data_IF_633445651247
#
_entry.id   IF_633445651247
#
_cell.length_a   1.000
_cell.length_b   1.000
_cell.length_c   1.000
_cell.angle_alpha   90.00
_cell.angle_beta   90.00
_cell.angle_gamma   90.00
#
_symmetry.space_group_name_H-M   'P 1'
#
loop_
_entity.id
_entity.type
_entity.pdbx_description
1 polymer ?
#
# COMPACT_ATOMS: atom_id res chain seq x y z
N UNK A 1 -13.69 16.48 -19.55
CA UNK A 1 -13.34 15.49 -18.98
C UNK A 1 -12.90 15.64 -17.55
N UNK A 2 -13.41 15.30 -16.24
CA UNK A 2 -12.73 16.05 -14.89
C UNK A 2 -11.34 15.11 -15.04
N UNK A 3 -10.12 15.44 -14.57
CA UNK A 3 -9.13 14.80 -14.61
C UNK A 3 -9.65 14.09 -13.26
N UNK A 4 -9.34 12.78 -13.05
CA UNK A 4 -9.13 12.17 -11.66
C UNK A 4 -7.71 12.46 -11.30
N UNK A 5 -7.72 12.97 -9.94
CA UNK A 5 -5.93 12.97 -9.38
C UNK A 5 -6.02 11.65 -7.89
N UNK A 6 -5.00 11.12 -7.75
CA UNK A 6 -4.95 10.57 -6.49
C UNK A 6 -4.49 12.16 -5.82
N UNK A 7 -5.55 12.14 -5.08
CA UNK A 7 -4.61 12.89 -3.17
C UNK A 7 -4.58 12.06 -2.84
N UNK A 8 -2.90 11.81 -2.31
CA UNK A 8 -2.09 11.47 -1.50
C UNK A 8 -2.52 12.40 -0.24
N UNK A 9 -3.33 12.02 0.77
CA UNK A 9 -3.46 12.62 2.15
C UNK A 9 -2.38 11.91 2.53
N UNK A 10 -1.97 12.69 3.86
CA UNK A 10 -0.82 12.30 4.68
C UNK A 10 -1.85 11.80 6.19
N UNK A 11 -1.21 10.25 6.22
CA UNK A 11 -1.93 9.35 6.38
C UNK A 11 -1.47 9.38 7.95
N UNK A 12 0.04 9.97 8.37
CA UNK A 12 0.52 9.59 9.28
C UNK A 12 1.22 10.92 9.71
N UNK A 13 0.05 12.13 10.75
CA UNK A 13 0.56 12.68 12.04
C UNK A 13 1.90 12.03 12.90
N UNK A 14 3.46 12.29 12.77
CA UNK A 14 3.92 11.88 13.77
C UNK A 14 3.82 12.43 14.90
N UNK A 15 3.20 11.87 15.91
CA UNK A 15 3.01 12.78 16.86
C UNK A 15 4.42 12.68 17.70
N UNK A 16 5.20 13.75 18.01
CA UNK A 16 5.86 14.19 18.91
C UNK A 16 5.99 13.16 20.31
N UNK A 17 6.70 12.62 21.02
CA UNK A 17 6.61 12.20 22.39
C UNK A 17 5.85 13.21 23.70
N UNK A 18 4.88 13.31 23.97
CA UNK A 18 4.21 13.87 25.17
C UNK A 18 5.47 14.22 26.13
N UNK A 19 5.11 15.92 26.17
CA UNK A 19 5.29 16.08 27.63
C UNK A 19 4.18 16.55 28.22
N UNK A 20 3.77 15.80 29.62
CA UNK A 20 3.11 16.41 30.42
C UNK A 20 3.32 17.45 30.90
N UNK A 21 2.63 18.90 30.54
CA UNK A 21 2.40 19.69 31.32
C UNK A 21 1.20 20.54 31.23
N UNK A 22 0.50 20.86 32.19
CA UNK A 22 -0.71 21.40 31.70
C UNK A 22 -0.35 23.01 31.55
N UNK A 23 -0.40 23.52 30.34
CA UNK A 23 -0.80 25.03 30.38
C UNK A 23 -1.84 25.40 29.10
N UNK A 24 -3.39 25.15 28.85
CA UNK A 24 -4.30 25.56 28.06
C UNK A 24 -3.48 27.25 27.35
N UNK A 25 -1.97 27.14 26.74
CA UNK A 25 -2.02 28.51 26.03
C UNK A 25 -3.42 28.15 25.20
N UNK A 26 -3.69 29.38 25.04
CA UNK A 26 -4.54 29.72 23.72
C UNK A 26 -4.11 29.17 22.16
N UNK A 27 -4.38 28.72 21.78
CA UNK A 27 -3.99 27.93 20.24
C UNK A 27 -4.12 29.33 19.44
N UNK A 28 -3.12 29.61 19.38
CA UNK A 28 -3.06 30.92 17.94
C UNK A 28 -2.83 30.23 16.71
N UNK A 29 -4.15 30.75 16.03
CA UNK A 29 -4.91 29.96 14.55
C UNK A 29 -3.56 30.50 13.56
N UNK A 30 -2.67 29.79 13.44
CA UNK A 30 -1.81 30.36 11.93
C UNK A 30 -2.73 30.70 11.28
N UNK A 31 -2.49 32.13 10.85
CA UNK A 31 -3.01 32.98 9.48
C UNK A 31 -2.72 32.07 8.42
N UNK A 32 -3.13 32.12 7.59
CA UNK A 32 -2.89 31.70 6.00
C UNK A 32 -1.74 32.40 5.66
N UNK A 33 -1.34 33.41 5.67
CA UNK A 33 -0.06 34.23 5.69
C UNK A 33 0.83 33.55 6.12
N UNK A 34 1.07 32.83 7.80
CA UNK A 34 2.21 32.13 8.04
C UNK A 34 2.20 30.85 7.80
N UNK A 35 1.15 30.36 7.37
CA UNK A 35 1.14 29.10 6.43
C UNK A 35 2.23 29.15 4.81
N UNK A 36 1.71 30.28 3.88
CA UNK A 36 2.15 30.65 2.92
C UNK A 36 3.85 31.19 3.62
N UNK A 37 4.55 31.71 4.43
CA UNK A 37 5.75 32.02 4.67
C UNK A 37 6.52 30.73 4.81
N UNK A 38 5.59 29.79 5.85
CA UNK A 38 5.92 28.29 6.05
C UNK A 38 6.23 27.27 4.91
N UNK A 39 5.66 27.43 3.94
CA UNK A 39 5.63 26.49 2.42
C UNK A 39 6.61 27.59 1.81
N UNK A 40 7.17 28.30 1.77
CA UNK A 40 8.07 29.16 0.56
C UNK A 40 9.25 28.77 1.75
N UNK A 41 9.57 29.24 3.09
CA UNK A 41 10.71 28.73 3.86
C UNK A 41 11.18 26.99 3.51
N UNK A 42 10.47 26.09 3.57
CA UNK A 42 10.55 24.62 3.43
C UNK A 42 10.51 24.40 1.79
N UNK A 43 10.45 25.02 1.00
CA UNK A 43 10.85 24.30 -0.39
C UNK A 43 12.08 24.14 -0.49
N UNK A 44 13.00 25.12 -0.69
CA UNK A 44 14.46 24.78 -1.25
C UNK A 44 14.82 23.72 -0.10
N UNK A 45 14.30 23.46 0.98
CA UNK A 45 14.89 21.87 1.71
C UNK A 45 14.06 20.98 1.34
N UNK A 46 12.89 20.86 0.52
CA UNK A 46 12.11 19.83 -0.02
C UNK A 46 12.95 19.76 -1.14
N UNK A 47 13.66 20.52 -2.14
CA UNK A 47 14.23 20.32 -3.74
C UNK A 47 15.57 19.56 -2.47
N UNK A 48 16.12 20.32 -2.19
CA UNK A 48 17.24 19.60 -1.85
C UNK A 48 17.11 18.17 -1.29
N UNK A 49 16.10 18.03 -0.44
CA UNK A 49 16.38 16.39 0.05
C UNK A 49 15.48 15.57 -1.20
N UNK A 50 14.24 15.80 -2.28
CA UNK A 50 13.91 14.85 -3.23
C UNK A 50 14.73 15.45 -4.69
N UNK A 51 16.27 16.19 -4.69
CA UNK A 51 16.56 16.50 -5.43
C UNK A 51 16.07 16.44 -7.34
N UNK A 52 14.75 17.48 -6.85
CA UNK A 52 13.79 17.93 -7.84
C UNK A 52 13.57 19.33 -7.54
N UNK A 53 13.06 20.19 -8.75
CA UNK A 53 12.82 21.35 -8.55
C UNK A 53 11.33 21.90 -9.21
N UNK A 54 10.65 22.93 -8.14
CA UNK A 54 9.66 23.20 -8.50
C UNK A 54 9.16 23.75 -9.40
N UNK A 55 8.20 23.27 -10.73
CA UNK A 55 8.20 23.87 -11.51
C UNK A 55 6.92 25.14 -11.49
N UNK A 56 5.95 24.65 -10.32
CA UNK A 56 4.95 25.51 -9.87
C UNK A 56 4.92 25.54 -8.88
N UNK A 57 4.71 26.55 -8.17
CA UNK A 57 4.59 26.75 -6.24
C UNK A 57 2.88 26.44 -6.25
N UNK A 58 2.65 25.66 -5.25
CA UNK A 58 1.42 24.82 -4.89
C UNK A 58 1.23 26.27 -3.64
N UNK A 59 -0.40 26.47 -3.67
CA UNK A 59 -1.17 27.32 -3.18
C UNK A 59 -1.20 26.65 -1.94
N UNK A 60 -1.06 27.49 -0.45
CA UNK A 60 -1.76 26.77 0.63
C UNK A 60 -2.91 27.50 1.25
N UNK A 61 -3.80 26.48 1.56
CA UNK A 61 -5.54 26.95 2.23
C UNK A 61 -5.60 26.26 2.98
N UNK A 62 -6.96 27.11 3.89
CA UNK A 62 -6.77 26.33 4.99
C UNK A 62 -8.28 25.80 5.18
N UNK A 63 -8.75 24.85 5.47
CA UNK A 63 -10.15 23.69 5.44
C UNK A 63 -10.41 23.40 6.96
N UNK A 64 -11.67 23.28 7.46
CA UNK A 64 -12.38 22.96 8.44
C UNK A 64 -12.22 21.43 8.60
N UNK A 65 -12.09 20.96 9.38
CA UNK A 65 -12.62 19.63 9.81
C UNK A 65 -12.92 18.68 8.84
N UNK A 66 -14.36 19.60 8.84
CA UNK A 66 -15.31 18.83 8.20
C UNK A 66 -15.33 19.27 6.54
N UNK A 67 -14.61 19.57 6.05
CA UNK A 67 -14.37 20.39 4.60
C UNK A 67 -13.09 18.66 4.25
N UNK A 68 -12.11 18.54 5.56
CA UNK A 68 -11.46 17.57 5.06
C UNK A 68 -12.13 16.22 4.98
N UNK A 69 -13.15 15.87 5.68
CA UNK A 69 -13.68 14.40 5.60
C UNK A 69 -14.14 14.62 4.75
N UNK A 70 -15.24 15.89 3.91
CA UNK A 70 -16.29 15.73 3.12
C UNK A 70 -15.23 15.24 1.63
N UNK A 71 -14.02 16.02 1.39
CA UNK A 71 -12.68 15.51 0.50
C UNK A 71 -12.43 14.60 0.02
N UNK A 72 -12.27 13.52 1.11
CA UNK A 72 -11.63 12.23 1.86
C UNK A 72 -12.46 11.19 1.39
N UNK A 73 -13.82 11.34 1.98
CA UNK A 73 -14.88 10.63 1.24
C UNK A 73 -15.43 10.93 -0.30
N UNK A 74 -15.57 11.98 -0.89
CA UNK A 74 -15.23 12.18 -2.00
C UNK A 74 -14.38 11.44 -2.86
N UNK A 75 -12.91 11.69 -2.24
CA UNK A 75 -11.96 10.85 -3.00
C UNK A 75 -11.88 9.74 -3.24
N UNK A 76 -12.26 8.99 -1.77
CA UNK A 76 -12.28 7.51 -1.53
C UNK A 76 -13.93 7.16 -2.66
N UNK A 77 -15.12 8.03 -2.77
CA UNK A 77 -15.91 7.18 -3.21
C UNK A 77 -15.48 7.64 -5.24
N UNK A 78 -14.71 8.12 -5.28
CA UNK A 78 -14.19 8.34 -6.77
C UNK A 78 -12.86 7.75 -7.36
N UNK A 79 -12.26 6.75 -6.50
CA UNK A 79 -11.30 6.74 -6.57
C UNK A 79 -11.69 4.93 -6.49
N UNK A 80 -12.73 4.50 -5.84
CA UNK A 80 -12.79 2.99 -5.28
C UNK A 80 -14.26 2.77 -5.46
N UNK A 81 -15.09 3.12 -7.09
CA UNK A 81 -16.18 2.83 -7.25
C UNK A 81 -17.09 2.09 -6.36
N UNK A 82 -18.31 2.14 -5.91
CA UNK A 82 -19.19 0.82 -4.66
C UNK A 82 -19.21 -0.49 -5.42
N UNK A 83 -19.07 -0.72 -6.83
CA UNK A 83 -18.83 -2.25 -7.51
C UNK A 83 -17.60 -2.65 -7.23
N UNK A 84 -16.31 -2.20 -7.11
CA UNK A 84 -15.24 -2.05 -7.38
C UNK A 84 -14.93 -2.52 -5.44
N UNK A 85 -15.34 -1.44 -4.84
CA UNK A 85 -15.29 -1.99 -3.14
C UNK A 85 -16.31 -2.91 -3.09
N UNK A 86 -17.48 -3.27 -3.77
CA UNK A 86 -18.11 -4.44 -2.94
C UNK A 86 -17.58 -5.36 -3.30
N UNK A 87 -16.45 -5.77 -4.55
CA UNK A 87 -15.83 -6.86 -4.96
C UNK A 87 -14.76 -6.93 -3.95
N UNK A 88 -13.51 -5.93 -3.70
CA UNK A 88 -12.69 -5.98 -2.45
C UNK A 88 -13.34 -6.53 -1.30
N UNK A 89 -14.30 -6.16 -1.06
CA UNK A 89 -14.64 -6.54 0.19
C UNK A 89 -15.28 -8.20 0.16
N UNK A 90 -16.03 -8.82 -0.38
CA UNK A 90 -16.24 -9.82 -0.95
C UNK A 90 -14.66 -10.58 -0.78
N UNK A 91 -13.51 -10.27 -1.54
CA UNK A 91 -12.70 -11.20 -1.98
C UNK A 91 -11.55 -10.84 -0.01
N UNK A 92 -11.68 -9.82 0.29
CA UNK A 92 -10.81 -9.88 1.95
C UNK A 92 -11.60 -10.64 2.45
N UNK A 93 -13.16 -10.41 2.70
CA UNK A 93 -13.94 -11.64 3.96
C UNK A 93 -13.48 -12.87 3.61
N UNK A 94 -13.51 -13.62 1.76
CA UNK A 94 -13.09 -14.64 1.64
C UNK A 94 -11.38 -14.88 2.27
N UNK A 95 -10.43 -14.35 2.00
CA UNK A 95 -9.24 -14.37 2.53
C UNK A 95 -9.19 -14.80 3.92
N UNK A 96 -10.09 -13.85 4.84
CA UNK A 96 -10.43 -13.80 6.09
C UNK A 96 -9.28 -12.58 6.69
N UNK A 97 -9.14 -11.81 6.21
CA UNK A 97 -8.31 -10.51 6.20
C UNK A 97 -8.99 -9.28 6.72
N UNK A 98 -10.03 -9.44 6.57
CA UNK A 98 -11.07 -8.65 7.43
C UNK A 98 -12.61 -9.68 7.66
N UNK A 99 -13.41 -9.37 9.24
CA UNK A 99 -14.59 -10.02 9.91
C UNK A 99 -15.37 -9.77 8.69
N UNK A 100 -16.36 -10.64 8.73
CA UNK A 100 -17.78 -10.81 7.84
C UNK A 100 -18.52 -9.79 7.64
N UNK A 101 -18.31 -9.21 9.28
CA UNK A 101 -19.34 -7.99 10.15
C UNK A 101 -18.33 -6.65 9.61
N UNK A 102 -17.40 -6.54 8.93
CA UNK A 102 -17.18 -4.99 8.68
C UNK A 102 -17.29 -4.17 7.26
N UNK A 103 -18.39 -3.19 7.44
CA UNK A 103 -17.90 -2.83 6.81
C UNK A 103 -16.50 -1.69 6.04
N UNK A 104 -16.30 -2.09 4.65
CA UNK A 104 -14.65 -1.96 4.33
C UNK A 104 -15.01 -0.57 4.21
N UNK A 105 -15.96 0.27 3.36
CA UNK A 105 -16.23 1.61 3.27
C UNK A 105 -16.26 2.44 4.50
N UNK A 106 -16.81 2.08 5.34
CA UNK A 106 -17.33 2.97 6.72
C UNK A 106 -15.82 2.87 7.26
N UNK A 107 -15.40 1.73 7.33
CA UNK A 107 -14.15 1.29 8.03
C UNK A 107 -12.60 2.12 7.88
N UNK A 108 -12.98 2.55 6.48
CA UNK A 108 -11.51 2.94 5.42
C UNK A 108 -11.77 4.35 5.67
N UNK A 109 -13.36 4.63 6.03
CA UNK A 109 -13.39 6.55 5.61
C UNK A 109 -13.32 6.76 7.20
N UNK A 110 -13.37 5.73 8.03
CA UNK A 110 -12.97 6.04 9.48
C UNK A 110 -11.98 6.78 9.97
N UNK A 111 -11.21 5.36 9.28
CA UNK A 111 -9.70 5.28 9.39
C UNK A 111 -8.71 6.95 8.70
N UNK A 112 -8.94 6.70 7.35
CA UNK A 112 -9.02 8.18 6.35
C UNK A 112 -9.15 9.53 7.39
N UNK A 113 -10.40 9.66 7.85
CA UNK A 113 -11.00 10.90 8.75
C UNK A 113 -10.19 10.84 9.89
N UNK A 114 -10.14 10.00 10.72
CA UNK A 114 -8.79 9.86 11.92
C UNK A 114 -7.37 10.57 11.40
N UNK A 115 -6.95 10.12 10.40
CA UNK A 115 -5.22 10.49 10.55
C UNK A 115 -4.99 11.55 9.58
N UNK A 116 -6.28 11.82 8.74
CA UNK A 116 -6.15 12.91 7.41
C UNK A 116 -5.37 14.38 8.45
N UNK A 117 -4.41 14.86 8.70
CA UNK A 117 -4.05 16.21 9.00
C UNK A 117 -3.53 17.09 8.06
N UNK A 118 -3.45 16.73 6.68
CA UNK A 118 -3.48 17.74 5.32
C UNK A 118 -3.49 17.17 4.50
N UNK A 119 -3.88 17.29 3.38
CA UNK A 119 -3.44 16.52 2.10
C UNK A 119 -2.77 17.72 1.03
N UNK A 120 -2.47 17.55 -0.20
CA UNK A 120 -2.57 18.03 -1.53
C UNK A 120 -3.40 17.68 -2.52
N UNK A 121 -3.97 18.56 -3.19
CA UNK A 121 -4.77 18.76 -4.41
C UNK A 121 -4.28 18.62 -5.46
N UNK A 122 -3.74 17.81 -6.56
CA UNK A 122 -3.24 18.03 -7.86
C UNK A 122 -4.07 19.27 -8.70
N UNK A 123 -5.65 18.85 -8.40
CA UNK A 123 -6.49 19.48 -9.77
C UNK A 123 -6.37 21.09 -9.32
N UNK A 124 -5.69 21.52 -8.14
CA UNK A 124 -6.09 22.99 -7.65
C UNK A 124 -4.67 23.37 -7.51
N UNK A 125 -3.65 22.62 -7.17
CA UNK A 125 -2.12 22.59 -7.18
C UNK A 125 -2.21 23.40 -5.67
N UNK A 126 -2.92 22.99 -4.71
CA UNK A 126 -2.80 23.33 -3.19
C UNK A 126 -3.18 22.60 -2.29
N UNK A 127 -2.45 22.93 -1.44
CA UNK A 127 -2.02 21.91 0.37
C UNK A 127 -3.24 22.82 1.04
N UNK A 128 -3.74 21.81 1.46
CA UNK A 128 -5.33 22.40 2.46
C UNK A 128 -4.66 21.73 4.09
N UNK A 129 -4.86 22.65 5.00
CA UNK A 129 -4.61 22.07 6.52
C UNK A 129 -5.59 22.74 6.73
N UNK A 130 -5.64 21.86 7.82
CA UNK A 130 -7.03 22.04 9.35
C UNK A 130 -6.72 23.51 9.65
N UNK A 131 -7.53 23.89 9.80
CA UNK A 131 -7.58 25.44 10.14
C UNK A 131 -7.31 25.17 11.73
N UNK A 132 -7.56 23.81 12.70
CA UNK A 132 -6.87 23.86 14.06
C UNK A 132 -5.70 23.31 13.86
N UNK A 133 -5.06 22.92 13.31
CA UNK A 133 -3.77 22.04 13.49
C UNK A 133 -2.80 22.72 14.26
N UNK A 134 -2.26 22.35 15.46
CA UNK A 134 -1.20 22.26 16.38
C UNK A 134 0.21 23.01 15.25
N UNK A 135 0.66 23.87 15.76
CA UNK A 135 1.16 24.66 14.59
C UNK A 135 2.93 23.83 14.69
N UNK A 136 3.30 23.05 15.55
CA UNK A 136 4.30 21.47 15.48
C UNK A 136 3.30 20.68 14.22
N UNK A 137 2.83 20.31 14.30
CA UNK A 137 1.73 19.08 12.99
C UNK A 137 1.95 19.90 12.25
N UNK A 138 1.68 21.23 12.05
CA UNK A 138 2.02 22.17 10.65
C UNK A 138 3.13 22.07 9.83
N UNK A 139 4.11 21.91 10.53
CA UNK A 139 5.21 21.72 9.56
C UNK A 139 5.31 20.45 9.22
N UNK A 140 5.25 19.22 10.21
CA UNK A 140 5.31 18.21 9.67
C UNK A 140 4.62 17.38 7.96
N UNK A 141 3.21 18.26 8.39
CA UNK A 141 1.99 17.81 7.17
C UNK A 141 2.96 18.72 6.15
N UNK A 142 2.91 19.68 6.47
CA UNK A 142 3.91 21.00 4.91
C UNK A 142 4.85 20.19 4.40
N UNK A 143 5.70 19.93 4.96
CA UNK A 143 6.92 18.81 4.47
C UNK A 143 6.33 18.33 3.47
N UNK A 144 5.57 16.92 4.34
CA UNK A 144 5.10 15.94 3.60
C UNK A 144 4.50 16.31 2.44
N UNK A 145 3.61 17.14 2.15
CA UNK A 145 2.48 17.45 0.80
C UNK A 145 3.18 18.49 0.31
N UNK A 146 4.33 18.77 0.21
CA UNK A 146 5.13 19.64 -0.17
C UNK A 146 5.84 18.64 -1.21
N UNK A 147 6.19 17.68 -0.98
CA UNK A 147 6.69 16.66 -1.77
C UNK A 147 5.90 16.02 -2.56
N UNK A 148 4.49 15.91 -2.23
CA UNK A 148 3.58 15.67 -3.30
C UNK A 148 3.54 16.61 -3.82
N UNK A 149 3.50 18.14 -3.72
CA UNK A 149 2.82 18.73 -4.85
C UNK A 149 4.43 18.83 -5.93
N UNK A 150 5.60 18.46 -5.30
CA UNK A 150 6.29 18.74 -6.23
C UNK A 150 6.41 16.97 -7.10
N UNK A 151 6.19 15.94 -6.21
CA UNK A 151 6.17 14.42 -6.98
C UNK A 151 5.05 15.07 -8.34
N UNK A 152 3.10 15.23 -8.32
CA UNK A 152 2.39 15.57 -9.15
C UNK A 152 3.24 16.55 -10.63
N UNK A 153 4.30 16.76 -10.11
CA UNK A 153 5.10 17.74 -11.35
C UNK A 153 6.25 16.93 -12.00
N UNK A 154 6.47 15.36 -12.06
CA UNK A 154 7.01 14.78 -12.50
C UNK A 154 6.93 13.38 -12.99
N UNK A 155 5.41 13.23 -11.96
CA UNK A 155 4.79 11.83 -12.17
C UNK A 155 3.53 12.06 -12.41
N UNK A 156 2.63 11.58 -13.42
CA UNK A 156 1.20 11.43 -13.33
C UNK A 156 0.79 10.43 -12.54
N UNK A 157 0.35 11.06 -11.38
CA UNK A 157 -0.66 10.31 -10.56
C UNK A 157 -1.52 9.70 -10.88
N UNK A 158 -2.76 10.19 -11.94
CA UNK A 158 -3.52 9.78 -12.39
C UNK A 158 -3.41 8.07 -13.08
N UNK A 159 -2.12 7.75 -13.58
CA UNK A 159 -1.86 6.68 -14.01
C UNK A 159 -1.89 5.56 -12.94
N UNK A 160 -1.57 5.81 -11.91
CA UNK A 160 -1.93 4.72 -10.35
C UNK A 160 -3.32 4.75 -10.42
N UNK A 161 -4.76 5.58 -10.48
CA UNK A 161 -5.71 5.03 -10.39
C UNK A 161 -6.11 4.41 -11.10
N UNK A 162 -5.61 4.21 -12.77
CA UNK A 162 -5.96 3.36 -13.78
C UNK A 162 -5.61 2.20 -13.42
N UNK A 163 -4.63 1.99 -12.51
CA UNK A 163 -3.72 0.47 -12.62
C UNK A 163 -5.38 -0.39 -11.79
N UNK A 164 -6.41 -0.23 -12.15
CA UNK A 164 -7.50 -0.91 -11.27
C UNK A 164 -7.16 -2.57 -11.65
N UNK A 165 -7.64 -3.00 -10.51
CA UNK A 165 -7.91 -4.62 -10.19
C UNK A 165 -5.77 -5.10 -10.60
N UNK A 166 -4.94 -4.88 -10.49
CA UNK A 166 -3.56 -4.59 -10.09
C UNK A 166 -2.93 -4.19 -8.86
N UNK A 167 -3.86 -4.89 -7.39
CA UNK A 167 -3.77 -4.14 -5.96
C UNK A 167 -2.27 -3.80 -5.96
N UNK A 168 -1.45 -4.98 -6.11
CA UNK A 168 0.22 -5.22 -5.75
C UNK A 168 1.19 -4.17 -6.33
N UNK A 169 1.17 -3.75 -7.88
CA UNK A 169 1.13 -2.63 -8.37
C UNK A 169 1.09 -1.41 -8.02
N UNK A 170 0.22 -1.41 -7.82
CA UNK A 170 -0.64 0.08 -6.87
C UNK A 170 0.16 0.38 -5.51
N UNK A 171 -0.25 -0.85 -4.64
CA UNK A 171 0.68 -0.16 -3.21
C UNK A 171 1.94 -0.33 -3.74
N UNK A 172 3.04 -0.50 -4.50
CA UNK A 172 4.35 -0.53 -4.77
C UNK A 172 4.28 0.74 -5.67
N UNK A 173 3.44 1.30 -5.98
CA UNK A 173 3.85 2.57 -6.81
C UNK A 173 3.45 3.92 -5.71
N UNK A 174 2.70 3.29 -4.97
CA UNK A 174 2.23 4.40 -3.60
C UNK A 174 3.28 4.36 -2.74
N UNK A 175 3.91 3.08 -2.11
CA UNK A 175 5.01 3.17 -1.50
C UNK A 175 6.62 3.41 -1.96
N UNK A 176 6.34 3.67 -3.48
CA UNK A 176 7.62 5.26 -3.94
C UNK A 176 7.03 6.53 -3.79
N UNK A 177 5.84 6.92 -3.71
CA UNK A 177 5.35 8.07 -3.28
C UNK A 177 5.11 8.73 -2.10
N UNK A 178 4.78 8.15 -1.03
CA UNK A 178 4.60 8.07 0.40
C UNK A 178 6.15 7.50 1.10
N UNK A 179 6.84 6.85 0.27
CA UNK A 179 8.45 6.39 1.56
C UNK A 179 9.26 7.48 0.77
N UNK A 180 9.09 8.00 -0.24
CA UNK A 180 10.07 9.74 -0.96
C UNK A 180 9.30 10.63 -0.01
N UNK A 181 8.64 10.65 0.26
CA UNK A 181 7.80 12.02 1.30
C UNK A 181 8.24 11.59 2.51
N UNK A 182 8.04 10.58 3.24
CA UNK A 182 8.77 10.37 4.16
C UNK A 182 9.58 10.40 4.60
N UNK A 183 10.60 10.17 4.03
CA UNK A 183 12.14 10.79 4.00
C UNK A 183 12.80 11.82 3.42
N UNK A 184 12.12 11.91 2.77
CA UNK A 184 12.35 13.84 2.79
C UNK A 184 11.44 14.64 3.80
N UNK A 185 10.68 14.46 3.97
CA UNK A 185 10.09 15.16 5.42
C UNK A 185 11.12 14.72 6.99
N UNK A 186 11.32 13.95 6.83
CA UNK A 186 12.68 13.33 8.04
C UNK A 186 13.98 14.35 7.83
N UNK A 187 14.30 14.27 6.38
CA UNK A 187 15.30 15.57 6.18
C UNK A 187 15.15 16.87 6.20
N UNK A 188 14.17 17.36 5.46
CA UNK A 188 13.44 18.87 6.13
C UNK A 188 13.60 19.16 7.16
N UNK A 189 13.02 18.52 7.77
CA UNK A 189 12.78 18.68 9.73
C UNK A 189 14.10 18.61 10.35
N UNK A 190 14.90 17.25 10.37
CA UNK A 190 16.01 17.07 10.71
C UNK A 190 17.69 17.30 9.85
N UNK A 191 17.78 18.50 9.38
CA UNK A 191 19.15 18.54 8.48
C UNK A 191 20.06 18.09 8.56
N UNK A 192 20.28 17.71 9.80
CA UNK A 192 21.58 17.65 10.28
C UNK A 192 21.83 15.91 10.28
N UNK A 193 20.64 15.17 10.27
CA UNK A 193 20.33 13.78 9.95
C UNK A 193 20.78 13.49 8.29
N UNK A 194 21.87 12.28 8.55
CA UNK A 194 22.11 11.55 7.16
C UNK A 194 21.16 9.95 6.90
N UNK A 195 20.67 10.08 5.78
CA UNK A 195 20.12 8.81 5.54
C UNK A 195 20.53 7.68 5.84
N UNK A 196 21.86 7.50 6.02
CA UNK A 196 22.70 6.42 6.27
C UNK A 196 22.49 5.95 7.35
N UNK A 197 22.33 7.29 8.70
CA UNK A 197 22.23 7.03 10.02
C UNK A 197 20.91 6.88 10.19
N UNK A 198 19.96 6.85 9.79
CA UNK A 198 18.42 6.59 10.23
C UNK A 198 18.41 4.92 10.36
N UNK A 199 17.68 4.62 11.38
CA UNK A 199 17.48 3.33 11.16
C UNK A 199 16.16 2.56 10.66
N UNK A 200 16.50 1.18 10.24
CA UNK A 200 15.81 0.30 9.08
C UNK A 200 14.11 1.49 9.79
N UNK A 201 13.02 1.87 8.37
CA UNK A 201 12.01 1.90 8.79
C UNK A 201 11.02 1.01 9.01
N UNK A 202 11.48 -0.11 8.37
CA UNK A 202 10.15 -1.01 8.24
C UNK A 202 10.20 -1.74 9.98
N UNK A 203 11.73 -1.73 10.67
CA UNK A 203 11.43 -2.11 12.21
C UNK A 203 10.78 -1.42 12.52
N UNK A 204 10.44 -0.19 12.36
CA UNK A 204 10.00 0.99 13.25
C UNK A 204 8.36 0.68 13.56
N UNK A 205 7.84 -0.01 12.85
CA UNK A 205 6.30 -0.33 12.39
C UNK A 205 5.82 -0.75 13.89
N UNK A 206 5.94 -1.38 14.89
CA UNK A 206 6.17 -2.22 16.16
C UNK A 206 5.98 -0.83 17.16
N UNK A 207 7.30 0.30 16.86
CA UNK A 207 6.88 1.35 17.68
C UNK A 207 5.62 2.16 17.67
N UNK A 208 5.62 2.27 16.29
CA UNK A 208 4.80 3.49 15.95
C UNK A 208 3.28 2.28 15.63
N UNK A 209 3.27 1.09 15.65
CA UNK A 209 1.65 0.98 16.08
C UNK A 209 1.21 0.62 17.53
N UNK A 210 2.53 0.62 18.26
CA UNK A 210 1.92 0.41 19.63
C UNK A 210 1.53 2.12 20.42
N UNK A 211 2.08 3.01 19.86
CA UNK A 211 2.08 4.76 19.77
C UNK A 211 0.66 4.91 18.93
N UNK A 212 -0.08 4.39 17.93
CA UNK A 212 -1.08 4.48 17.08
C UNK A 212 -2.21 3.81 17.94
N UNK A 213 -1.98 2.71 18.98
CA UNK A 213 -3.04 2.18 19.48
C UNK A 213 -3.61 3.09 20.48
N UNK A 214 -3.30 4.25 20.82
CA UNK A 214 -3.84 5.47 21.40
C UNK A 214 -5.15 5.61 20.62
N UNK A 215 -5.09 5.70 19.10
CA UNK A 215 -6.09 6.18 18.32
C UNK A 215 -7.37 5.46 17.94
N UNK A 216 -8.11 5.30 18.46
CA UNK A 216 -9.52 4.54 18.45
C UNK A 216 -10.01 4.06 17.28
N UNK A 217 -9.52 4.56 16.20
CA UNK A 217 -10.25 3.74 15.21
C UNK A 217 -9.19 2.49 14.69
N UNK A 218 -7.69 3.39 14.26
CA UNK A 218 -6.55 3.07 13.86
C UNK A 218 -6.58 1.61 15.17
N UNK A 219 -6.54 1.82 16.15
CA UNK A 219 -5.93 0.75 17.05
C UNK A 219 -6.77 -0.63 17.39
N UNK A 220 -8.35 -0.28 17.09
CA UNK A 220 -9.25 -1.53 16.61
C UNK A 220 -9.49 -1.69 14.99
N UNK A 221 -9.06 -1.71 14.86
CA UNK A 221 -8.81 -2.25 12.94
C UNK A 221 -8.05 -3.32 12.98
N UNK A 222 -8.59 -4.18 12.00
CA UNK A 222 -7.90 -5.74 11.40
C UNK A 222 -6.55 -5.21 10.91
N UNK A 223 -5.89 -6.34 11.18
CA UNK A 223 -4.12 -6.27 10.87
C UNK A 223 -4.03 -5.99 9.44
N UNK A 224 -5.10 -6.45 8.33
CA UNK A 224 -4.61 -5.86 6.93
C UNK A 224 -5.09 -4.13 6.63
N UNK A 225 -5.80 -3.76 7.57
CA UNK A 225 -5.99 -2.51 7.33
C UNK A 225 -5.03 -1.65 7.57
N UNK A 226 -4.92 -2.06 9.60
CA UNK A 226 -3.11 -1.36 9.27
C UNK A 226 -2.35 -1.37 8.92
N UNK A 227 -2.29 -2.31 8.54
CA UNK A 227 -0.34 -2.89 8.10
C UNK A 227 -0.75 -2.10 6.78
N UNK A 228 -1.76 -2.02 5.91
CA UNK A 228 -1.98 -1.70 4.27
C UNK A 228 -1.73 -0.14 4.27
N UNK A 229 -2.07 0.69 5.43
CA UNK A 229 -2.00 1.89 5.49
C UNK A 229 -0.35 2.03 5.87
N UNK A 230 0.31 1.36 6.68
CA UNK A 230 1.57 1.64 7.39
C UNK A 230 2.39 1.59 6.17
N UNK A 231 2.44 0.67 5.42
CA UNK A 231 3.54 0.00 4.47
C UNK A 231 3.66 1.21 3.49
N UNK A 232 2.78 1.78 2.91
CA UNK A 232 3.76 2.65 2.19
C UNK A 232 5.01 3.75 2.50
N UNK A 233 4.76 3.60 3.48
CA UNK A 233 5.58 4.99 4.19
C UNK A 233 6.37 4.40 4.82
N UNK A 234 6.57 3.41 5.70
CA UNK A 234 7.76 2.40 5.82
C UNK A 234 8.39 1.80 5.45
N UNK A 235 8.05 0.95 4.42
CA UNK A 235 8.65 -0.08 3.52
C UNK A 235 8.99 0.83 2.33
N UNK A 236 8.37 1.82 1.79
CA UNK A 236 8.38 2.97 0.93
C UNK A 236 9.65 3.72 1.17
N UNK A 237 9.86 4.11 2.32
CA UNK A 237 11.32 4.96 2.54
C UNK A 237 12.22 4.27 2.53
N UNK A 238 11.90 2.69 3.23
CA UNK A 238 12.99 1.87 3.39
C UNK A 238 13.68 1.54 1.51
N UNK A 239 12.82 1.19 1.30
CA UNK A 239 13.14 1.06 -0.46
C UNK A 239 13.84 2.70 -1.12
N UNK A 240 13.05 3.69 -0.70
CA UNK A 240 14.03 4.69 -1.56
C UNK A 240 14.75 5.04 -1.12
N UNK A 241 15.33 4.81 0.14
CA UNK A 241 16.55 4.90 1.07
C UNK A 241 18.12 4.05 0.39
N UNK A 242 17.37 3.08 0.19
CA UNK A 242 18.25 1.70 -0.73
C UNK A 242 18.37 2.07 -2.15
N UNK A 243 17.30 2.72 -3.00
CA UNK A 243 17.66 3.14 -4.04
C UNK A 243 18.09 4.76 -4.64
N UNK A 244 18.05 5.41 -3.44
CA UNK A 244 18.92 6.52 -3.80
C UNK A 244 20.50 6.57 -3.36
N UNK A 245 20.52 5.47 -2.39
CA UNK A 245 22.12 5.00 -2.41
C UNK A 245 22.85 4.00 -3.58
N UNK A 246 22.13 3.05 -4.66
CA UNK A 246 22.15 2.73 -5.52
C UNK A 246 22.16 2.94 -6.85
N UNK A 247 20.97 4.05 -6.73
CA UNK A 247 21.16 4.56 -7.83
C UNK A 247 21.04 6.25 -7.70
N UNK A 248 22.56 7.00 -7.62
CA UNK A 248 22.55 8.05 -7.03
C UNK A 248 21.97 9.14 -8.18
N UNK A 249 20.90 10.10 -7.55
CA UNK A 249 20.99 11.18 -9.24
C UNK A 249 19.86 10.72 -9.58
N UNK A 250 19.29 9.45 -9.66
CA UNK A 250 18.16 8.76 -10.35
C UNK A 250 16.72 8.97 -9.34
N UNK A 251 15.56 8.93 -10.44
CA UNK A 251 14.46 9.05 -9.27
C UNK A 251 13.70 7.72 -9.46
N UNK A 252 13.24 7.20 -8.93
CA UNK A 252 12.42 5.63 -8.34
C UNK A 252 11.01 6.03 -9.83
N UNK A 253 11.15 6.35 -10.75
CA UNK A 253 9.51 6.86 -11.24
C UNK A 253 9.50 6.29 -12.58
N UNK A 254 8.89 6.55 -13.25
CA UNK A 254 8.69 6.01 -14.86
C UNK A 254 8.92 4.79 -14.99
N UNK A 255 9.94 4.25 -15.70
CA UNK A 255 10.53 2.81 -15.90
C UNK A 255 11.72 2.17 -15.18
N UNK A 256 11.58 3.26 -13.83
CA UNK A 256 12.13 2.67 -12.71
C UNK A 256 11.69 2.69 -11.83
N UNK A 257 10.16 2.77 -11.71
CA UNK A 257 9.10 2.43 -10.76
C UNK A 257 8.88 1.19 -10.62
N UNK A 258 8.98 0.83 -9.83
CA UNK A 258 8.51 -1.11 -8.92
C UNK A 258 7.32 -1.36 -9.72
N UNK A 259 7.00 -2.75 -9.73
CA UNK A 259 5.68 -2.67 -10.46
C UNK A 259 5.25 -3.88 -9.70
N UNK A 260 5.64 -4.47 -8.61
CA UNK A 260 5.07 -5.47 -7.22
C UNK A 260 5.74 -5.19 -5.72
N UNK A 261 4.83 -5.46 -4.78
CA UNK A 261 5.32 -5.31 -3.36
C UNK A 261 6.50 -6.54 -3.07
N UNK A 262 7.24 -6.84 -3.79
CA UNK A 262 8.07 -7.73 -3.70
C UNK A 262 9.09 -7.12 -4.11
N UNK A 263 9.02 -6.41 -4.76
CA UNK A 263 10.65 -5.25 -5.22
C UNK A 263 10.28 -4.40 -4.42
N UNK A 264 9.22 -3.46 -3.56
CA UNK A 264 9.60 -3.43 -2.58
C UNK A 264 10.03 -3.84 -1.32
N UNK A 265 9.82 -4.77 -1.11
CA UNK A 265 10.50 -5.87 0.62
C UNK A 265 11.81 -6.59 0.09
N UNK A 266 12.18 -6.47 -0.99
CA UNK A 266 13.38 -7.20 -1.25
C UNK A 266 14.38 -6.19 -2.46
N UNK A 267 14.50 -5.25 -2.49
CA UNK A 267 14.90 -4.32 -3.04
C UNK A 267 16.33 -4.86 -4.11
N UNK A 268 17.16 -6.38 -3.95
CA UNK A 268 17.97 -6.88 -4.78
C UNK A 268 17.08 -7.56 -5.79
N UNK A 269 16.03 -8.11 -5.81
CA UNK A 269 15.04 -8.55 -6.81
C UNK A 269 14.79 -7.21 -7.73
N UNK A 270 14.32 -5.90 -6.94
CA UNK A 270 14.92 -4.97 -8.16
C UNK A 270 15.57 -4.66 -8.97
N UNK A 271 16.71 -4.55 -8.26
CA UNK A 271 17.80 -4.96 -8.84
C UNK A 271 18.47 -5.83 -10.26
N UNK A 272 17.86 -6.99 -9.48
CA UNK A 272 18.48 -7.97 -10.67
C UNK A 272 16.59 -7.82 -11.71
N UNK A 273 16.01 -6.74 -11.31
CA UNK A 273 15.24 -6.96 -12.76
C UNK A 273 14.39 -8.15 -12.81
N UNK A 274 13.95 -8.47 -11.53
CA UNK A 274 13.11 -9.75 -10.97
C UNK A 274 11.36 -8.85 -11.45
N UNK A 275 10.96 -9.42 -11.95
CA UNK A 275 9.57 -9.55 -12.47
C UNK A 275 8.50 -10.34 -12.16
N UNK A 276 7.22 -10.37 -11.58
CA UNK A 276 6.43 -10.98 -11.69
C UNK A 276 5.62 -11.67 -12.56
N UNK A 277 5.43 -12.92 -12.94
CA UNK A 277 4.72 -13.48 -14.23
C UNK A 277 3.01 -13.41 -14.00
N UNK A 278 2.62 -12.97 -15.05
CA UNK A 278 1.16 -12.17 -15.42
C UNK A 278 0.58 -13.75 -15.13
N UNK A 279 -0.83 -14.50 -14.27
CA UNK A 279 -1.57 -14.86 -14.65
C UNK A 279 -3.14 -14.70 -15.16
N UNK A 280 -4.00 -14.53 -15.76
CA UNK A 280 -4.57 -14.75 -16.66
C UNK A 280 -5.90 -15.83 -17.06
N UNK A 281 -7.14 -15.80 -16.11
CA UNK A 281 -8.26 -16.79 -16.59
C UNK A 281 -8.40 -16.87 -17.52
N UNK A 282 -8.49 -17.94 -18.46
CA UNK A 282 -8.86 -18.39 -19.47
C UNK A 282 -10.11 -19.30 -19.93
N UNK A 283 -10.58 -19.71 -18.79
CA UNK A 283 -11.56 -20.28 -19.11
C UNK A 283 -13.14 -19.57 -18.98
N UNK A 284 -13.85 -19.50 -19.41
CA UNK A 284 -15.42 -18.98 -19.12
C UNK A 284 -15.80 -20.00 -17.57
N UNK A 285 -16.09 -18.54 -16.41
CA UNK A 285 -16.47 -19.65 -15.25
C UNK A 285 -17.99 -19.68 -15.68
N UNK A 286 -18.26 -20.92 -14.75
CA UNK A 286 -19.83 -20.79 -14.74
C UNK A 286 -20.85 -20.63 -13.53
N UNK A 287 -20.04 -19.79 -13.24
CA UNK A 287 -20.91 -18.33 -12.07
C UNK A 287 -20.21 -16.76 -12.94
N UNK A 288 -20.55 -15.91 -12.42
CA UNK A 288 -20.61 -14.14 -12.94
C UNK A 288 -19.38 -14.04 -11.73
N UNK A 289 -18.51 -13.39 -12.57
CA UNK A 289 -16.74 -13.25 -12.14
C UNK A 289 -18.18 -11.40 -11.44
N UNK A 290 -17.71 -11.66 -9.90
CA UNK A 290 -18.28 -10.46 -9.16
C UNK A 290 -16.34 -9.50 -9.53
N UNK A 291 -15.96 -9.74 -8.93
CA UNK A 291 -14.19 -9.05 -8.85
C UNK A 291 -13.19 -10.18 -9.14
N UNK A 292 -12.07 -9.37 -9.64
CA UNK A 292 -10.33 -10.26 -9.93
C UNK A 292 -9.54 -9.54 -9.82
N UNK A 293 -8.57 -9.79 -8.66
CA UNK A 293 -7.60 -9.01 -8.46
C UNK A 293 -6.04 -9.98 -7.77
N UNK A 294 -4.66 -9.61 -7.31
CA UNK A 294 -3.75 -10.58 -7.21
C UNK A 294 -3.66 -9.69 -6.02
N UNK A 295 -3.06 -10.40 -4.90
CA UNK A 295 -2.60 -10.00 -3.31
C UNK A 295 -1.35 -9.00 -3.39
N UNK A 296 -0.37 -9.86 -4.22
CA UNK A 296 0.96 -9.14 -4.54
C UNK A 296 1.62 -10.04 -2.92
N UNK A 297 3.12 -9.95 -2.83
CA UNK A 297 4.12 -10.75 -1.79
C UNK A 297 3.36 -10.16 -0.50
N UNK A 298 3.32 -8.87 -0.21
CA UNK A 298 2.60 -8.18 1.11
C UNK A 298 1.57 -8.78 1.81
N UNK A 299 0.72 -8.28 1.07
CA UNK A 299 -1.07 -9.16 1.31
C UNK A 299 -1.14 -10.53 1.72
N UNK A 300 -0.04 -11.73 0.52
CA UNK A 300 0.25 -13.14 1.23
C UNK A 300 0.88 -12.76 1.79
N UNK A 301 1.77 -12.04 3.01
CA UNK A 301 2.75 -11.79 4.22
C UNK A 301 1.77 -11.88 5.15
N UNK A 302 0.29 -10.99 4.85
CA UNK A 302 -0.31 -10.25 5.99
C UNK A 302 -1.23 -11.63 6.29
N UNK A 303 -1.69 -12.05 5.07
CA UNK A 303 -2.82 -13.55 5.28
C UNK A 303 -2.26 -14.51 6.26
N UNK A 304 -0.66 -14.39 6.00
CA UNK A 304 -0.02 -15.74 6.57
C UNK A 304 0.41 -15.50 7.93
N UNK A 305 0.58 -13.88 8.18
CA UNK A 305 0.58 -13.70 9.73
C UNK A 305 -0.26 -13.71 10.82
N UNK A 306 -1.74 -12.93 10.03
CA UNK A 306 -2.93 -13.39 10.54
C UNK A 306 -3.44 -14.85 11.42
N UNK A 307 -2.46 -15.42 10.35
CA UNK A 307 -3.23 -16.97 10.66
C UNK A 307 -2.23 -18.04 11.63
N UNK A 308 -0.72 -17.73 10.79
CA UNK A 308 0.23 -18.21 11.68
C UNK A 308 0.83 -17.76 12.91
N UNK A 309 0.72 -15.94 12.94
CA UNK A 309 0.68 -15.34 14.45
C UNK A 309 2.35 -15.10 14.61
N UNK A 310 3.03 -15.32 13.68
CA UNK A 310 4.55 -14.72 13.62
C UNK A 310 4.88 -13.90 12.14
N UNK A 311 5.15 -12.54 12.03
CA UNK A 311 5.49 -12.18 11.06
C UNK A 311 6.78 -12.53 10.58
N UNK A 312 7.97 -13.12 11.34
CA UNK A 312 8.87 -13.75 10.33
C UNK A 312 8.39 -14.88 9.84
N UNK A 313 8.03 -15.63 10.47
CA UNK A 313 7.20 -17.09 9.79
C UNK A 313 6.66 -17.00 8.47
N UNK A 314 5.45 -15.80 8.82
CA UNK A 314 5.16 -15.40 7.37
C UNK A 314 5.75 -14.47 6.44
N UNK A 315 6.59 -13.84 6.41
CA UNK A 315 7.64 -13.23 5.26
C UNK A 315 8.61 -14.42 4.75
N UNK A 316 8.96 -15.48 5.81
CA UNK A 316 9.45 -16.42 4.95
C UNK A 316 8.62 -17.59 4.58
N UNK A 317 7.98 -18.20 4.67
CA UNK A 317 6.66 -18.34 3.96
C UNK A 317 6.47 -17.95 2.27
N UNK A 318 6.19 -16.51 2.82
CA UNK A 318 5.88 -15.57 1.20
C UNK A 318 6.75 -15.48 0.00
N UNK A 319 7.87 -15.32 0.55
CA UNK A 319 9.49 -15.04 -0.20
C UNK A 319 9.21 -15.87 -1.16
N UNK A 320 10.07 -15.66 -2.00
CA UNK A 320 9.65 -16.88 -3.44
C UNK A 320 8.45 -16.61 -4.07
N UNK A 321 7.67 -15.56 -4.12
CA UNK A 321 6.65 -15.32 -4.72
C UNK A 321 6.44 -14.81 -5.77
N UNK A 322 6.12 -15.37 -7.38
CA UNK A 322 6.38 -15.00 -9.02
C UNK A 322 4.86 -14.05 -9.49
N UNK A 323 3.82 -14.18 -8.65
CA UNK A 323 3.02 -13.50 -9.77
C UNK A 323 1.63 -14.71 -8.36
N UNK A 324 0.26 -13.77 -8.60
CA UNK A 324 -0.44 -14.10 -8.62
C UNK A 324 -1.95 -13.57 -9.23
N UNK A 325 -3.02 -14.51 -8.80
CA UNK A 325 -4.53 -14.12 -9.15
C UNK A 325 -5.58 -14.94 -8.76
N UNK A 326 -6.92 -13.88 -7.96
CA UNK A 326 -8.04 -15.10 -7.87
C UNK A 326 -8.78 -13.86 -8.46
N UNK A 327 -10.21 -15.12 -8.54
CA UNK A 327 -11.24 -14.58 -8.87
C UNK A 327 -12.38 -15.02 -7.46
N UNK A 328 -13.09 -14.03 -7.35
CA UNK A 328 -14.50 -13.94 -7.01
C UNK A 328 -15.51 -14.09 -7.67
N UNK A 329 -16.20 -15.41 -7.34
CA UNK A 329 -17.67 -16.07 -8.11
C UNK A 329 -18.78 -15.75 -7.07
N UNK A 330 -20.03 -15.71 -8.24
CA UNK A 330 -21.38 -16.07 -7.72
C UNK A 330 -22.32 -15.24 -7.26
N UNK A 331 -23.63 -15.41 -7.54
CA UNK A 331 -24.28 -13.88 -7.44
C UNK A 331 -24.91 -14.09 -5.21
N UNK A 332 -24.67 -14.51 -4.53
CA UNK A 332 -24.97 -14.71 -3.43
C UNK A 332 -23.88 -15.95 -2.59
N UNK A 333 -23.97 -17.10 -2.58
CA UNK A 333 -22.54 -17.25 -1.74
C UNK A 333 -21.06 -17.53 -2.42
N UNK A 334 -20.35 -16.38 -2.49
CA UNK A 334 -19.20 -15.89 -2.74
C UNK A 334 -18.42 -17.25 -3.19
N UNK A 335 -17.76 -17.44 -4.24
CA UNK A 335 -16.50 -18.80 -4.40
C UNK A 335 -15.28 -17.56 -4.42
N UNK A 336 -14.67 -18.13 -4.08
CA UNK A 336 -13.02 -17.49 -4.26
C UNK A 336 -12.02 -19.16 -4.95
N UNK A 337 -11.62 -18.55 -5.99
CA UNK A 337 -10.55 -19.16 -6.79
C UNK A 337 -9.10 -18.31 -6.98
N UNK A 338 -8.00 -18.95 -6.48
CA UNK A 338 -7.06 -18.05 -5.98
C UNK A 338 -5.72 -19.32 -6.75
N UNK A 339 -4.80 -18.40 -7.51
CA UNK A 339 -3.64 -18.73 -8.15
C UNK A 339 -2.27 -18.23 -7.44
N UNK A 340 -1.33 -18.85 -7.41
CA UNK A 340 -0.23 -18.53 -6.97
C UNK A 340 1.36 -19.23 -7.81
N UNK A 341 1.96 -18.19 -8.15
CA UNK A 341 3.36 -18.31 -8.74
C UNK A 341 4.31 -18.59 -7.51
N UNK A 342 5.49 -19.47 -8.06
CA UNK A 342 6.51 -19.35 -7.23
C UNK A 342 7.85 -19.86 -8.04
N UNK A 343 8.94 -18.92 -7.46
CA UNK A 343 10.02 -18.88 -8.51
C UNK A 343 10.61 -20.91 -8.50
N UNK A 344 10.53 -21.30 -7.46
CA UNK A 344 11.02 -22.58 -7.64
C UNK A 344 10.06 -23.79 -6.66
N UNK A 345 10.38 -24.42 -6.91
CA UNK A 345 9.56 -25.76 -6.25
C UNK A 345 9.60 -25.76 -4.83
N UNK A 346 10.55 -25.21 -4.18
CA UNK A 346 10.88 -25.45 -2.52
C UNK A 346 10.27 -24.26 -2.18
N UNK A 347 10.06 -22.94 -3.03
CA UNK A 347 9.28 -21.92 -2.56
C UNK A 347 7.40 -22.27 -2.64
N UNK A 348 7.20 -22.75 -3.44
CA UNK A 348 5.93 -23.29 -3.89
C UNK A 348 5.35 -24.11 -2.81
N UNK A 349 6.27 -24.88 -2.36
CA UNK A 349 5.96 -26.55 -1.60
C UNK A 349 5.90 -25.98 -0.44
N UNK A 350 7.11 -24.80 0.06
CA UNK A 350 7.20 -23.96 1.59
C UNK A 350 4.97 -23.32 1.67
N UNK A 351 5.22 -22.51 0.74
CA UNK A 351 3.90 -21.67 0.57
C UNK A 351 2.76 -22.92 0.98
N UNK A 352 2.71 -23.54 0.30
CA UNK A 352 1.51 -25.01 0.17
C UNK A 352 1.26 -25.06 1.48
N UNK A 353 2.17 -25.58 2.04
CA UNK A 353 2.26 -26.13 3.43
C UNK A 353 2.01 -24.61 4.64
N UNK A 354 2.27 -23.64 4.73
CA UNK A 354 2.11 -22.19 4.86
C UNK A 354 0.64 -22.13 4.90
N UNK A 355 0.45 -22.16 3.68
CA UNK A 355 -1.47 -21.91 3.62
C UNK A 355 -1.93 -23.07 4.29
N UNK A 356 -1.61 -24.41 3.94
CA UNK A 356 -2.74 -25.08 4.43
C UNK A 356 -2.99 -25.19 6.04
N UNK A 357 -1.87 -24.80 6.55
CA UNK A 357 -2.02 -24.90 8.25
C UNK A 357 -2.78 -22.84 8.72
N UNK A 358 -2.72 -22.12 7.62
CA UNK A 358 -3.17 -20.62 7.90
C UNK A 358 -4.97 -20.84 7.45
N UNK A 359 -5.42 -22.19 6.50
CA UNK A 359 -6.50 -21.73 5.98
C UNK A 359 -6.95 -23.26 6.93
N UNK A 360 -6.63 -23.76 8.03
CA UNK A 360 -6.91 -24.74 8.53
C UNK A 360 -7.22 -23.95 9.87
N UNK A 361 -6.84 -22.95 10.16
CA UNK A 361 -7.01 -21.79 11.22
C UNK A 361 -8.08 -21.05 11.34
N UNK A 362 -8.05 -20.65 10.08
CA UNK A 362 -9.62 -19.86 9.47
C UNK A 362 -10.80 -20.90 9.59
N UNK A 363 -10.73 -21.90 8.88
CA UNK A 363 -11.94 -22.66 9.01
C UNK A 363 -12.60 -23.16 10.08
N UNK A 364 -11.54 -22.81 11.42
CA UNK A 364 -11.76 -23.11 12.98
C UNK A 364 -13.01 -22.25 13.86
N UNK A 365 -12.61 -20.96 12.79
CA UNK A 365 -13.49 -20.01 13.59
C UNK A 365 -15.21 -19.99 13.35
N UNK A 366 -15.64 -21.24 12.42
CA UNK A 366 -17.36 -21.02 12.77
C UNK A 366 -17.89 -20.82 11.42
N UNK A 367 -17.57 -20.77 10.60
CA UNK A 367 -18.07 -20.22 8.91
C UNK A 367 -18.52 -21.78 8.47
N UNK A 368 -19.82 -21.59 7.83
CA UNK A 368 -20.93 -21.90 7.13
C UNK A 368 -20.40 -23.14 6.21
N UNK A 369 -20.85 -24.58 5.95
CA UNK A 369 -20.44 -25.62 5.44
C UNK A 369 -19.44 -25.50 4.24
N UNK A 370 -18.51 -24.55 4.19
CA UNK A 370 -17.72 -24.39 3.02
C UNK A 370 -16.58 -25.64 2.85
N UNK A 371 -16.44 -25.82 1.31
CA UNK A 371 -15.22 -26.71 1.33
C UNK A 371 -14.52 -26.01 0.60
N UNK A 372 -12.53 -26.41 1.33
CA UNK A 372 -11.72 -25.86 0.20
C UNK A 372 -11.15 -26.92 -0.28
N UNK A 373 -10.09 -26.42 -1.67
CA UNK A 373 -9.40 -27.49 -2.05
C UNK A 373 -8.07 -26.74 -2.06
N UNK A 374 -7.19 -27.20 -1.91
CA UNK A 374 -5.55 -26.21 -1.72
C UNK A 374 -4.62 -27.64 -2.74
N UNK A 375 -3.75 -27.10 -3.59
CA UNK A 375 -3.24 -28.13 -4.43
C UNK A 375 -1.60 -27.25 -5.24
N UNK A 376 -1.00 -28.19 -4.94
CA UNK A 376 0.21 -27.63 -5.85
C UNK A 376 -0.24 -28.53 -7.13
N UNK A 377 0.76 -27.31 -8.29
CA UNK A 377 0.27 -27.37 -9.88
C UNK A 377 1.77 -27.26 -9.92
N UNK A 378 2.05 -27.54 -11.35
CA UNK A 378 2.85 -26.71 -12.57
C UNK A 378 2.34 -26.05 -13.68
N UNK A 379 2.54 -24.97 -13.98
CA UNK A 379 1.98 -24.02 -15.10
C UNK A 379 2.28 -23.77 -16.16
N UNK A 380 2.65 -23.73 -16.64
CA UNK A 380 3.79 -23.65 -17.90
C UNK A 380 5.61 -23.84 -17.36
N UNK A 381 5.40 -25.14 -16.78
CA UNK A 381 6.80 -24.91 -16.11
C UNK A 381 6.82 -24.39 -14.88
N UNK A 382 6.14 -23.38 -14.98
CA UNK A 382 6.38 -22.70 -12.89
C UNK A 382 5.73 -23.49 -12.12
N UNK A 383 6.38 -23.23 -10.95
CA UNK A 383 5.37 -24.35 -9.69
C UNK A 383 4.72 -23.16 -8.71
N UNK A 384 3.23 -23.88 -8.83
CA UNK A 384 1.78 -23.09 -8.38
C UNK A 384 1.51 -23.71 -7.31
N UNK A 385 0.51 -22.94 -6.48
CA UNK A 385 -0.11 -23.22 -5.68
C UNK A 385 -2.01 -22.69 -6.30
N UNK A 386 -2.91 -23.53 -6.03
CA UNK A 386 -4.22 -23.58 -6.35
C UNK A 386 -4.50 -23.37 -5.12
N UNK A 387 -5.55 -22.45 -4.76
CA UNK A 387 -6.81 -22.76 -3.76
C UNK A 387 -8.20 -22.63 -4.45
N UNK A 388 -8.96 -23.06 -3.66
CA UNK A 388 -10.38 -23.28 -4.00
C UNK A 388 -11.04 -23.29 -2.77
N UNK A 389 -12.15 -22.16 -2.51
CA UNK A 389 -13.07 -22.01 -1.61
C UNK A 389 -14.67 -21.70 -2.02
N UNK A 390 -14.98 -22.74 -1.45
CA UNK A 390 -16.77 -22.59 -1.98
C UNK A 390 -17.49 -23.52 -1.02
N UNK A 391 -19.02 -22.78 -1.40
CA UNK A 391 -19.93 -23.77 -0.83
C UNK A 391 -19.82 -25.21 -1.25
N UNK A 392 -19.98 -26.26 -0.45
CA UNK A 392 -19.90 -27.57 -0.52
C UNK A 392 -20.29 -28.19 -1.67
N UNK A 393 -21.58 -27.99 -2.24
CA UNK A 393 -22.78 -27.84 -3.35
C UNK A 393 -22.30 -26.97 -4.54
N UNK A 394 -21.12 -26.29 -4.47
CA UNK A 394 -20.91 -25.59 -5.70
C UNK A 394 -20.65 -26.17 -6.67
N UNK A 395 -21.22 -25.77 -8.42
CA UNK A 395 -21.34 -27.36 -9.44
C UNK A 395 -19.63 -27.23 -9.98
N UNK A 396 -19.11 -25.55 -9.57
CA UNK A 396 -18.03 -25.33 -10.51
C UNK A 396 -16.63 -26.77 -9.72
N UNK A 397 -16.59 -27.25 -8.38
CA UNK A 397 -16.22 -28.04 -8.54
C UNK A 397 -15.36 -29.01 -9.27
N UNK A 398 -16.50 -29.66 -10.49
CA UNK A 398 -16.00 -30.59 -11.26
C UNK A 398 -15.54 -29.38 -12.85
N UNK A 399 -15.13 -28.23 -12.38
CA UNK A 399 -14.80 -27.35 -13.84
C UNK A 399 -14.05 -25.95 -13.04
N UNK A 400 -12.94 -26.68 -12.48
CA UNK A 400 -12.62 -24.94 -11.65
C UNK A 400 -11.95 -24.29 -12.64
N UNK A 401 -12.25 -22.84 -13.27
CA UNK A 401 -11.77 -22.04 -13.83
C UNK A 401 -10.00 -21.80 -14.02
N UNK A 402 -9.50 -22.06 -14.81
CA UNK A 402 -7.91 -22.31 -15.49
C UNK A 402 -7.37 -21.07 -15.73
N UNK A 403 -6.25 -21.16 -15.40
CA UNK A 403 -5.13 -19.78 -15.68
C UNK A 403 -4.02 -20.58 -16.58
N UNK A 404 -3.93 -19.29 -17.48
CA UNK A 404 -2.56 -19.45 -17.90
C UNK A 404 -1.13 -18.49 -17.38
N UNK A 405 -0.12 -18.89 -17.75
CA UNK A 405 0.80 -17.88 -16.94
C UNK A 405 1.42 -17.44 -18.79
N UNK A 406 1.39 -15.83 -18.50
CA UNK A 406 1.71 -15.21 -19.25
C UNK A 406 3.46 -14.59 -19.04
N UNK A 407 4.38 -15.05 -19.32
CA UNK A 407 5.87 -14.83 -19.03
C UNK A 407 5.28 -13.20 -18.94
N UNK A 408 6.48 -12.62 -18.14
CA UNK A 408 6.86 -10.94 -18.25
C UNK A 408 7.18 -10.90 -19.20
N UNK A 409 7.07 -9.77 -19.94
CA UNK A 409 8.29 -9.47 -21.28
C UNK A 409 9.49 -9.30 -20.87
N UNK A 410 10.62 -10.01 -21.21
CA UNK A 410 11.79 -10.45 -20.84
C UNK A 410 12.73 -9.67 -19.71
N UNK A 411 13.16 -10.81 -18.44
CA UNK A 411 14.17 -9.71 -17.35
C UNK A 411 14.34 -8.47 -18.05
N UNK A 412 14.31 -7.35 -17.44
CA UNK A 412 14.56 -6.30 -17.94
C UNK A 412 16.07 -6.45 -17.53
N UNK A 413 17.31 -5.90 -18.42
CA UNK A 413 18.40 -6.02 -17.88
C UNK A 413 18.82 -5.79 -16.92
N UNK A 414 19.89 -6.24 -16.27
CA UNK A 414 19.80 -5.87 -14.40
C UNK A 414 20.20 -4.30 -14.66
N UNK A 415 19.87 -3.15 -13.71
CA UNK A 415 20.37 -1.65 -13.65
C UNK A 415 21.37 -2.22 -13.27
N UNK A 416 22.34 -1.78 -14.15
CA UNK A 416 24.22 -1.32 -14.51
C UNK A 416 24.39 -1.20 -13.29
N UNK A 417 25.10 -2.14 -12.51
CA UNK A 417 25.27 -1.80 -11.23
C UNK A 417 26.78 -0.91 -11.75
N UNK A 418 26.82 0.11 -10.98
CA UNK A 418 28.34 0.98 -10.86
C UNK A 418 29.16 0.18 -9.70
N UNK A 419 29.95 -0.86 -10.45
CA UNK A 419 31.05 -1.53 -9.36
C UNK A 419 31.72 0.06 -8.96
N UNK A 420 31.72 0.45 -7.96
CA UNK A 420 32.53 1.53 -7.29
C UNK A 420 33.86 0.98 -7.43
N UNK A 421 34.88 1.49 -8.26
CA UNK A 421 36.00 1.44 -8.66
C UNK A 421 36.76 1.60 -6.76
N UNK A 422 37.55 0.93 -6.71
CA UNK A 422 37.87 0.85 -5.20
C UNK A 422 39.25 1.95 -5.04
#
# INVERSE_FOLDING_TARGET
MRRRSLAAAALLGWVGAGSTGCEKRAQEVRSEAELRQSVQQMMPAVERATRLRFKQHPVVLRRSRAQVRDYVIHKFDDDLPPAELAGAQAAYRLFGLIPDSLDLRRSMVDLLTEQVAGYFDPDSNALYIPADIDPSQARLVISHELVHALQHQYVNLDSLVELKRQNDRRTAAQSILEGQATLAQILVLMPEQRIESLPNFWDLRTALGAQQQGMKVFGSAPLWLRESLIFPYLGGAEFVRWFEREYPGKQPYGALMPISTEQILHPARYAAGDRPDRLVFVSPSPDTVRYEDGLGEFEIRLLLEQYLGDDSTAALVATGWNGDRYRVLGRGADVLVWYTLWDDAAAGARFFRGLERAWAKRRSGGQAVRRSEIKQLVLSGVPAVRLVDAPARWSGWRRVPAVRVGRAAGKSPPLGFHQRAK
#
